data_IF_426236069512
#
_entry.id   IF_426236069512
#
_cell.length_a   1.000
_cell.length_b   1.000
_cell.length_c   1.000
_cell.angle_alpha   90.00
_cell.angle_beta   90.00
_cell.angle_gamma   90.00
#
_symmetry.space_group_name_H-M   'P 1'
#
loop_
_entity.id
_entity.type
_entity.pdbx_description
1 polymer ?
#
# COMPACT_ATOMS: atom_id res chain seq x y z
N UNK A 1 -0.74 11.50 -17.28
CA UNK A 1 -2.12 12.48 -16.53
C UNK A 1 -1.23 12.99 -15.35
N UNK A 2 -0.39 13.16 -15.02
CA UNK A 2 0.56 14.07 -14.60
C UNK A 2 1.83 14.31 -15.08
N UNK A 3 2.42 15.55 -14.21
CA UNK A 3 3.69 15.78 -14.68
C UNK A 3 4.33 16.03 -13.05
N UNK A 4 5.84 16.13 -13.07
CA UNK A 4 6.70 16.61 -11.99
C UNK A 4 7.29 17.76 -12.42
N UNK A 5 7.23 18.86 -11.39
CA UNK A 5 7.66 19.94 -11.48
C UNK A 5 9.15 19.84 -10.84
N UNK A 6 9.13 19.18 -9.64
CA UNK A 6 11.02 19.30 -8.96
C UNK A 6 10.02 17.59 -8.19
N UNK A 7 12.00 17.53 -7.36
CA UNK A 7 12.01 16.71 -6.47
C UNK A 7 12.77 16.94 -5.60
N UNK A 8 12.66 16.53 -4.32
CA UNK A 8 13.20 17.02 -3.14
C UNK A 8 13.42 15.67 -2.53
N UNK A 9 14.35 16.32 -1.18
CA UNK A 9 14.89 14.99 -0.62
C UNK A 9 14.33 15.60 1.36
N UNK A 10 14.00 14.95 1.67
CA UNK A 10 13.27 15.38 3.29
C UNK A 10 13.75 14.70 4.23
N UNK A 11 14.79 15.38 5.36
CA UNK A 11 15.44 15.03 6.38
C UNK A 11 14.69 13.79 6.83
N UNK A 12 15.30 12.84 7.52
CA UNK A 12 14.67 11.40 8.13
C UNK A 12 13.79 11.82 9.43
N UNK A 13 14.20 12.81 9.98
CA UNK A 13 13.42 13.57 11.19
C UNK A 13 11.98 14.53 10.90
N UNK A 14 11.80 14.68 9.64
CA UNK A 14 10.75 15.75 8.83
C UNK A 14 9.50 14.91 8.68
N UNK A 15 8.75 15.20 9.47
CA UNK A 15 7.15 14.33 8.95
C UNK A 15 5.87 15.42 7.98
N UNK A 16 6.31 14.86 6.52
CA UNK A 16 5.54 15.48 5.84
C UNK A 16 3.95 15.07 5.77
N UNK A 17 2.98 16.10 6.19
CA UNK A 17 1.66 15.84 6.48
C UNK A 17 0.93 15.51 5.33
N UNK A 18 -0.18 14.76 4.88
CA UNK A 18 -0.49 14.77 3.76
C UNK A 18 -2.39 14.65 4.07
N UNK A 19 -3.08 15.16 3.47
CA UNK A 19 -4.23 15.03 3.38
C UNK A 19 -5.13 14.86 2.41
N UNK A 20 -6.19 14.38 2.25
CA UNK A 20 -7.78 13.63 1.61
C UNK A 20 -8.91 14.11 2.09
N UNK A 21 -9.87 13.75 1.29
CA UNK A 21 -11.54 13.85 1.55
C UNK A 21 -11.85 12.90 3.01
N UNK A 22 -10.75 11.49 2.68
CA UNK A 22 -11.30 10.57 3.21
C UNK A 22 -10.17 10.03 5.19
N UNK A 23 -9.63 11.17 4.73
CA UNK A 23 -8.83 11.35 6.25
C UNK A 23 -7.02 12.00 5.75
N UNK A 24 -6.37 12.18 6.99
CA UNK A 24 -4.61 12.52 6.67
C UNK A 24 -3.99 11.52 7.57
N UNK A 25 -2.57 11.44 6.72
CA UNK A 25 -1.77 10.75 7.49
C UNK A 25 -0.19 11.73 7.46
N UNK A 26 0.94 10.74 7.21
CA UNK A 26 2.23 11.35 6.88
C UNK A 26 2.65 10.75 6.14
N UNK A 27 4.07 10.86 5.31
CA UNK A 27 5.08 11.13 4.58
C UNK A 27 6.43 10.95 4.90
N UNK A 28 7.51 10.41 4.55
CA UNK A 28 8.76 10.93 4.05
C UNK A 28 9.46 10.86 3.24
N UNK A 29 10.98 10.90 3.58
CA UNK A 29 12.04 10.56 2.73
C UNK A 29 12.22 11.23 2.02
N UNK A 30 10.95 11.66 0.53
CA UNK A 30 11.29 12.69 -0.68
C UNK A 30 9.83 13.24 -0.92
N UNK A 31 9.75 13.96 -1.61
CA UNK A 31 8.26 14.87 -1.95
C UNK A 31 8.46 14.99 -3.34
N UNK A 32 8.04 14.59 -4.51
CA UNK A 32 7.67 14.99 -5.66
C UNK A 32 6.50 16.10 -5.84
N UNK A 33 6.78 16.93 -6.31
CA UNK A 33 5.71 18.06 -6.51
C UNK A 33 5.46 18.25 -7.67
N UNK A 34 3.86 16.98 -7.79
CA UNK A 34 3.28 16.48 -9.30
C UNK A 34 2.17 17.87 -8.94
N UNK A 35 1.94 17.97 -10.64
CA UNK A 35 1.33 18.40 -11.35
C UNK A 35 0.08 17.85 -11.90
N UNK A 36 -1.25 17.48 -11.83
CA UNK A 36 -1.94 16.46 -12.52
C UNK A 36 -2.47 17.22 -13.40
N UNK A 37 -2.67 16.51 -14.65
CA UNK A 37 -3.14 17.10 -16.05
C UNK A 37 -4.58 16.22 -15.57
N UNK A 38 -4.50 14.54 -15.98
CA UNK A 38 -5.83 14.18 -15.55
C UNK A 38 -6.20 13.20 -14.59
N UNK A 39 -4.89 12.68 -13.96
CA UNK A 39 -4.75 12.10 -12.74
C UNK A 39 -5.86 12.31 -11.84
N UNK A 40 -6.38 12.24 -11.09
CA UNK A 40 -7.60 12.08 -10.10
C UNK A 40 -6.48 12.43 -8.59
N UNK A 41 -6.45 13.50 -8.12
CA UNK A 41 -5.71 13.24 -6.30
C UNK A 41 -6.18 12.57 -5.53
N UNK A 42 -5.33 11.78 -5.02
CA UNK A 42 -5.92 10.89 -3.68
C UNK A 42 -5.42 11.73 -2.47
N UNK A 43 -4.51 12.17 -2.28
CA UNK A 43 -3.90 13.09 -1.83
C UNK A 43 -3.60 14.28 -2.08
N UNK A 44 -3.05 14.98 -0.67
CA UNK A 44 -1.93 16.43 -1.51
C UNK A 44 -1.33 16.65 0.17
N UNK A 45 -0.22 17.52 -0.16
CA UNK A 45 0.42 17.77 0.33
C UNK A 45 -0.22 18.96 1.88
N UNK A 46 0.13 18.73 3.25
CA UNK A 46 -0.90 19.70 3.92
C UNK A 46 0.15 20.83 4.88
N UNK A 47 0.70 21.36 3.65
CA UNK A 47 1.75 22.40 4.33
C UNK A 47 1.31 23.87 3.20
N UNK A 48 1.64 24.40 3.82
CA UNK A 48 1.82 26.15 3.28
C UNK A 48 2.07 26.43 1.89
N UNK A 49 3.61 25.84 1.76
CA UNK A 49 4.18 25.81 0.88
C UNK A 49 4.12 24.61 -0.54
N UNK A 50 3.40 23.46 -0.32
CA UNK A 50 3.13 22.42 -1.10
C UNK A 50 1.85 22.33 -1.38
N UNK A 51 0.67 22.41 -0.82
CA UNK A 51 -0.88 22.57 -0.89
C UNK A 51 -0.94 22.50 -1.76
N UNK A 52 -0.43 23.05 -2.98
CA UNK A 52 -0.78 23.13 -4.34
C UNK A 52 -0.47 22.22 -5.40
N UNK A 53 0.26 21.32 -5.03
CA UNK A 53 1.12 19.82 -5.66
C UNK A 53 0.10 18.59 -5.07
N UNK A 54 -0.27 17.80 -5.61
CA UNK A 54 -0.32 16.57 -4.98
C UNK A 54 0.45 15.30 -5.08
N UNK A 55 0.44 14.51 -3.61
CA UNK A 55 1.64 13.83 -3.08
C UNK A 55 0.96 12.27 -3.77
N UNK A 56 -0.56 11.82 -3.64
CA UNK A 56 -0.29 10.59 -4.17
C UNK A 56 -1.89 10.73 -5.25
N UNK A 57 -1.51 10.24 -6.39
CA UNK A 57 -2.62 10.17 -7.59
C UNK A 57 -3.01 8.98 -8.14
N UNK A 58 -4.11 8.58 -9.01
CA UNK A 58 -4.84 7.78 -9.31
C UNK A 58 -5.07 8.21 -10.79
N UNK A 59 -4.82 7.40 -12.23
CA UNK A 59 -4.87 8.07 -13.34
C UNK A 59 -5.78 6.49 -14.11
N UNK A 60 -6.98 7.00 -14.71
CA UNK A 60 -7.02 5.97 -15.72
C UNK A 60 -6.46 5.50 -16.94
N UNK A 61 -6.13 4.64 -17.50
CA UNK A 61 -5.92 4.23 -18.94
C UNK A 61 -5.80 3.09 -19.67
N UNK A 62 -6.99 3.35 -20.77
CA UNK A 62 -7.90 2.17 -21.08
C UNK A 62 -8.18 1.72 -19.87
N UNK A 63 -8.04 0.41 -20.15
CA UNK A 63 -8.61 -0.84 -18.91
C UNK A 63 -8.13 -0.72 -17.60
N UNK A 64 -6.93 0.05 -17.48
CA UNK A 64 -6.03 -0.10 -16.60
C UNK A 64 -6.27 1.22 -15.58
N UNK A 65 -5.59 0.72 -14.09
CA UNK A 65 -5.56 2.00 -13.52
C UNK A 65 -3.45 1.98 -13.39
N UNK A 66 -2.97 3.08 -13.29
CA UNK A 66 -1.79 3.70 -12.56
C UNK A 66 -2.07 4.36 -10.98
N UNK A 67 -1.29 4.11 -10.50
CA UNK A 67 -1.48 4.92 -8.88
C UNK A 67 -0.15 5.19 -9.03
N UNK A 68 0.01 6.71 -8.75
CA UNK A 68 1.60 7.45 -8.71
C UNK A 68 1.73 7.63 -7.23
N UNK A 69 2.96 7.35 -6.40
CA UNK A 69 3.21 7.97 -5.08
C UNK A 69 4.40 8.94 -5.23
N UNK A 70 4.57 10.08 -5.16
CA UNK A 70 5.17 11.25 -5.29
C UNK A 70 5.58 11.42 -3.46
N UNK A 71 5.68 9.98 -2.86
CA UNK A 71 6.27 10.14 -1.55
C UNK A 71 6.13 8.81 -1.14
N UNK A 72 7.23 8.92 0.29
CA UNK A 72 6.72 7.62 1.12
C UNK A 72 5.84 7.69 1.98
N UNK A 73 4.90 7.46 1.71
CA UNK A 73 3.40 7.65 2.72
C UNK A 73 3.88 6.61 3.99
N UNK A 74 2.54 6.28 5.00
CA UNK A 74 3.01 5.89 6.36
C UNK A 74 2.05 4.59 5.83
N UNK A 75 2.36 3.81 6.83
CA UNK A 75 1.49 2.39 6.33
C UNK A 75 -0.34 2.29 6.21
N UNK A 76 -1.06 3.55 7.31
CA UNK A 76 -2.32 3.83 6.81
C UNK A 76 -2.54 3.91 5.47
N UNK A 77 -1.87 4.75 5.05
CA UNK A 77 -2.06 6.01 3.53
C UNK A 77 -1.31 4.23 2.66
N UNK A 78 -0.40 3.89 2.56
CA UNK A 78 -0.05 2.70 1.89
C UNK A 78 -0.95 1.55 1.45
N UNK A 79 -1.87 1.04 3.05
CA UNK A 79 -2.70 -0.11 2.85
C UNK A 79 -4.17 0.85 2.18
N UNK A 80 -4.19 1.84 2.73
CA UNK A 80 -5.63 2.15 1.83
C UNK A 80 -4.84 2.31 0.07
N UNK A 81 -4.35 2.99 -0.40
CA UNK A 81 -4.02 2.82 -1.36
C UNK A 81 -3.61 1.43 -2.53
N UNK A 82 -3.38 0.65 -1.58
CA UNK A 82 -3.30 -0.95 -2.26
C UNK A 82 -4.59 -1.41 -2.13
N UNK A 83 -5.26 -0.94 -1.14
CA UNK A 83 -6.46 -2.00 -0.74
C UNK A 83 -7.58 -1.85 -2.22
N UNK A 84 -7.09 -0.56 -2.30
CA UNK A 84 -7.94 0.11 -3.41
C UNK A 84 -7.34 -0.26 -4.49
N UNK A 85 -6.29 -0.37 -4.81
CA UNK A 85 -5.59 -0.95 -6.30
C UNK A 85 -6.16 -2.55 -6.34
N UNK A 86 -6.26 -3.51 -5.36
CA UNK A 86 -6.66 -4.32 -4.88
C UNK A 86 -7.81 -5.02 -5.39
N UNK A 87 -8.90 -4.11 -4.70
CA UNK A 87 -10.66 -3.76 -5.26
C UNK A 87 -10.34 -3.83 -6.73
N UNK A 88 -10.30 -3.08 -6.70
CA UNK A 88 -10.60 -2.67 -8.48
C UNK A 88 -9.72 -3.50 -9.27
N UNK A 89 -8.50 -4.72 -9.21
CA UNK A 89 -8.09 -5.68 -9.86
C UNK A 89 -8.95 -6.84 -9.72
N UNK A 90 -10.09 -6.69 -8.93
CA UNK A 90 -10.42 -8.00 -8.66
C UNK A 90 -10.20 -9.35 -7.41
N UNK A 91 -8.63 -8.48 -6.94
CA UNK A 91 -8.37 -9.10 -6.18
C UNK A 91 -9.02 -9.47 -4.63
N UNK A 92 -9.02 -10.57 -3.98
CA UNK A 92 -9.45 -10.80 -2.82
C UNK A 92 -7.97 -10.33 -1.76
N UNK A 93 -8.20 -9.29 -0.79
CA UNK A 93 -6.99 -9.39 0.24
C UNK A 93 -7.95 -10.39 1.66
N UNK A 94 -7.16 -11.15 2.00
CA UNK A 94 -7.06 -11.83 3.11
C UNK A 94 -6.69 -10.94 4.29
N UNK A 95 -7.55 -10.67 5.40
CA UNK A 95 -6.70 -9.92 6.70
C UNK A 95 -6.12 -11.17 7.17
N UNK A 96 -4.62 -11.02 7.29
CA UNK A 96 -4.13 -12.00 8.23
C UNK A 96 -2.94 -11.58 9.34
N UNK A 97 -3.32 -11.95 10.77
CA UNK A 97 -2.61 -11.61 11.18
C UNK A 97 -1.10 -10.91 11.39
N UNK A 98 -0.52 -10.17 11.80
CA UNK A 98 1.08 -9.70 12.04
C UNK A 98 2.15 -10.80 11.67
N UNK A 99 2.79 -10.74 10.77
CA UNK A 99 4.20 -11.91 11.00
C UNK A 99 3.47 -13.20 9.95
N UNK A 100 2.18 -13.08 9.22
CA UNK A 100 1.55 -14.44 9.07
C UNK A 100 1.28 -14.62 7.41
N UNK A 101 1.90 -15.34 6.51
CA UNK A 101 1.79 -15.64 5.34
C UNK A 101 1.16 -16.53 4.62
N UNK A 102 0.28 -16.14 3.59
CA UNK A 102 -0.34 -17.28 3.15
C UNK A 102 0.06 -17.22 1.63
N UNK A 103 0.62 -18.30 1.04
CA UNK A 103 0.80 -18.84 -0.25
C UNK A 103 0.10 -19.98 -0.77
N UNK A 104 -0.54 -19.56 -1.86
CA UNK A 104 -0.84 -20.67 -3.12
C UNK A 104 -0.06 -21.05 -3.93
N UNK A 105 0.11 -22.27 -3.95
CA UNK A 105 0.68 -23.40 -4.94
C UNK A 105 -0.66 -23.87 -5.78
N UNK A 106 -0.25 -24.19 -7.02
CA UNK A 106 -1.03 -24.94 -8.06
C UNK A 106 -0.50 -25.17 -8.97
N UNK A 107 -0.90 -26.16 -9.21
CA UNK A 107 -0.56 -27.35 -10.61
C UNK A 107 -2.10 -27.48 -11.46
N UNK A 108 -1.80 -28.33 -12.48
CA UNK A 108 -2.90 -29.34 -13.24
C UNK A 108 -3.68 -29.76 -12.52
N UNK A 109 -2.89 -30.37 -11.36
CA UNK A 109 -3.54 -31.43 -10.98
C UNK A 109 -4.03 -31.45 -9.42
N UNK A 110 -3.52 -30.13 -8.63
CA UNK A 110 -3.77 -29.82 -7.52
C UNK A 110 -3.39 -28.54 -7.11
N UNK A 111 -3.78 -28.00 -6.29
CA UNK A 111 -3.79 -26.58 -5.41
C UNK A 111 -3.57 -26.73 -3.58
N UNK A 112 -2.16 -26.08 -3.43
CA UNK A 112 -2.01 -26.22 -2.13
C UNK A 112 -1.71 -24.98 -1.38
N UNK A 113 -2.27 -24.69 0.05
CA UNK A 113 -2.04 -23.42 0.43
C UNK A 113 -0.92 -23.72 1.64
N UNK A 114 0.36 -23.09 1.67
CA UNK A 114 1.19 -22.35 2.83
C UNK A 114 0.98 -21.64 3.69
N UNK A 115 0.97 -21.84 5.33
CA UNK A 115 0.41 -20.40 5.98
C UNK A 115 1.64 -20.66 6.90
N UNK A 116 2.40 -19.41 6.75
CA UNK A 116 3.71 -19.44 7.43
C UNK A 116 3.72 -18.06 8.75
N UNK A 117 3.91 -18.92 9.82
CA UNK A 117 4.09 -17.77 10.90
C UNK A 117 5.81 -17.32 10.95
N UNK A 118 6.05 -16.13 10.61
CA UNK A 118 7.30 -15.23 10.92
C UNK A 118 8.02 -14.88 12.04
N UNK A 119 6.34 -15.45 12.91
CA UNK A 119 6.89 -14.24 14.72
C UNK A 119 7.77 -15.46 15.09
N UNK A 120 8.42 -14.79 16.33
CA UNK A 120 9.14 -15.51 17.42
C UNK A 120 7.79 -16.38 18.47
N UNK A 121 6.49 -16.11 18.27
CA UNK A 121 5.87 -16.29 19.27
C UNK A 121 4.58 -16.92 18.03
N UNK A 122 3.71 -17.95 19.01
CA UNK A 122 2.75 -18.69 18.42
C UNK A 122 1.71 -17.83 18.02
N UNK A 123 0.93 -18.27 16.78
CA UNK A 123 -0.21 -17.60 15.92
C UNK A 123 -1.30 -17.96 15.73
N UNK A 124 -2.62 -17.76 16.06
CA UNK A 124 -3.70 -18.48 15.77
C UNK A 124 -4.52 -17.51 14.49
N UNK A 125 -4.67 -18.29 13.49
CA UNK A 125 -5.08 -17.76 12.26
C UNK A 125 -6.59 -18.82 12.02
N UNK A 126 -7.88 -18.02 12.47
CA UNK A 126 -9.19 -19.11 12.24
C UNK A 126 -8.75 -19.87 12.84
N UNK A 127 -9.05 -20.70 12.82
CA UNK A 127 -8.56 -22.31 13.25
C UNK A 127 -7.62 -23.31 13.53
N UNK A 128 -6.22 -22.35 12.76
CA UNK A 128 -4.97 -22.79 12.94
C UNK A 128 -3.91 -22.56 14.12
N UNK A 129 -3.78 -23.16 14.97
CA UNK A 129 -2.64 -22.29 15.60
C UNK A 129 -1.20 -23.20 15.26
N UNK A 130 0.05 -22.22 14.67
CA UNK A 130 1.14 -21.67 14.21
C UNK A 130 1.98 -22.00 15.42
N UNK A 131 3.06 -23.17 15.28
CA UNK A 131 4.24 -22.66 16.10
C UNK A 131 5.02 -21.61 15.86
N UNK A 132 6.34 -20.80 16.71
CA UNK A 132 6.97 -19.82 15.93
C UNK A 132 8.03 -20.63 14.96
N UNK A 133 7.55 -19.56 14.10
CA UNK A 133 8.29 -19.96 12.82
C UNK A 133 8.02 -21.48 12.15
N UNK A 134 6.70 -21.95 12.24
CA UNK A 134 6.21 -23.35 11.69
C UNK A 134 5.51 -22.77 10.25
N UNK A 135 5.65 -23.49 9.30
CA UNK A 135 5.00 -24.12 8.16
C UNK A 135 4.41 -24.92 8.21
N UNK A 136 2.67 -24.20 7.90
CA UNK A 136 1.64 -25.63 7.50
C UNK A 136 1.19 -25.70 6.45
N UNK A 137 1.33 -26.62 5.56
CA UNK A 137 0.30 -26.92 4.24
C UNK A 137 -0.71 -27.25 4.24
N UNK A 138 -1.71 -26.97 3.32
CA UNK A 138 -3.24 -26.88 3.82
C UNK A 138 -3.94 -27.69 2.28
N UNK A 139 -4.17 -28.50 2.37
CA UNK A 139 -4.73 -29.39 1.38
C UNK A 139 -5.96 -29.10 0.70
#
# INVERSE_FOLDING_TARGET
>A
GLHIEETESVQEYDCIPLISDNGSGTAGIFRDMIVPDRAEVLYRYNDTFYQQYAAITRNELGEGRAYYLGTTPDAAILEQVLGEAMTWAGLTVEHLPEGVELVTRSSSERTVRFVLNHNENAVTVRCLTLAPFEVQALS
#
